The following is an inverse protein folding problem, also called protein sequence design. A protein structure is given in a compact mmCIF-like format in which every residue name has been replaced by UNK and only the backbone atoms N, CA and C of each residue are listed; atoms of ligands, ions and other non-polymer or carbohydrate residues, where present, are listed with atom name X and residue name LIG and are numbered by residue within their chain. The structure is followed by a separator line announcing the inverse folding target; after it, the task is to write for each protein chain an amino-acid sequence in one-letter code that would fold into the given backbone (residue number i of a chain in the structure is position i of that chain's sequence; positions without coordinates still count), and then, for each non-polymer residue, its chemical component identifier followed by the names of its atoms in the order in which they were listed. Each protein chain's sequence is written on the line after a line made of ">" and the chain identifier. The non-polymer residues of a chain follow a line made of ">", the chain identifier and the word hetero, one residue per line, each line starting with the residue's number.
data_IF_280340230147
#
_entry.id   IF_280340230147
#
_cell.length_a   1.000
_cell.length_b   1.000
_cell.length_c   1.000
_cell.angle_alpha   90.00
_cell.angle_beta   90.00
_cell.angle_gamma   90.00
#
_symmetry.space_group_name_H-M   'P 1'
#
loop_
_entity.id
_entity.type
_entity.pdbx_description
1 polymer ?
#
# COMPACT_ATOMS: atom_id res chain seq x y z
N UNK A 1 13.32 -11.83 8.85
CA UNK A 1 12.21 -11.04 9.00
C UNK A 1 11.13 -12.09 8.11
N UNK A 2 10.27 -12.83 9.03
CA UNK A 2 9.23 -13.47 7.74
C UNK A 2 8.29 -12.22 6.62
N UNK A 3 8.88 -12.96 5.65
CA UNK A 3 7.89 -12.90 4.02
C UNK A 3 6.68 -12.56 4.66
N UNK A 4 6.10 -11.70 4.65
CA UNK A 4 4.70 -11.45 4.55
C UNK A 4 4.33 -11.46 3.37
N UNK A 5 3.46 -12.78 2.54
CA UNK A 5 3.27 -12.14 1.24
C UNK A 5 2.75 -10.94 0.80
N UNK A 6 1.50 -11.14 1.76
CA UNK A 6 0.22 -9.39 1.80
C UNK A 6 1.33 -8.08 1.26
N UNK A 7 2.76 -7.86 2.12
CA UNK A 7 3.34 -7.10 1.75
C UNK A 7 3.95 -7.30 0.27
N UNK A 8 4.66 -8.01 0.04
CA UNK A 8 5.17 -8.45 -1.19
C UNK A 8 4.33 -8.10 -2.55
N UNK A 9 2.76 -8.66 -2.27
CA UNK A 9 1.83 -8.43 -3.38
C UNK A 9 1.53 -7.08 -3.44
N UNK A 10 1.35 -6.28 -2.22
CA UNK A 10 0.48 -5.24 -2.21
C UNK A 10 1.85 -4.23 -3.02
N UNK A 11 3.17 -4.28 -2.84
CA UNK A 11 3.96 -3.67 -3.15
C UNK A 11 4.27 -3.48 -4.74
N UNK A 12 3.99 -4.95 -4.93
CA UNK A 12 3.93 -5.40 -6.64
C UNK A 12 3.06 -4.80 -7.64
N UNK A 13 2.02 -5.05 -6.47
CA UNK A 13 0.54 -4.15 -7.46
C UNK A 13 0.25 -2.92 -7.27
N UNK A 14 1.59 -2.06 -6.49
CA UNK A 14 1.40 -0.80 -6.61
C UNK A 14 2.16 -0.26 -7.77
N UNK A 15 3.40 -0.99 -8.40
CA UNK A 15 3.90 -0.68 -9.37
C UNK A 15 3.65 -0.97 -10.48
N UNK A 16 2.84 -2.26 -10.58
CA UNK A 16 1.88 -2.30 -11.69
C UNK A 16 0.72 -0.89 -12.17
N UNK A 17 0.43 -0.40 -10.52
CA UNK A 17 -0.50 0.76 -11.14
C UNK A 17 0.10 1.75 -11.73
N UNK A 18 1.19 1.78 -11.13
CA UNK A 18 2.34 2.97 -11.14
C UNK A 18 2.43 2.88 -13.58
N UNK A 19 2.66 1.47 -13.60
CA UNK A 19 3.07 1.16 -15.20
C UNK A 19 1.73 1.60 -15.94
N UNK A 20 0.31 1.64 -15.27
CA UNK A 20 -0.92 1.82 -16.08
C UNK A 20 -1.15 2.95 -16.07
N UNK A 21 -0.92 4.04 -14.78
CA UNK A 21 -1.23 5.04 -14.89
C UNK A 21 -0.20 6.01 -15.57
N UNK A 22 0.99 5.69 -15.91
CA UNK A 22 2.25 6.47 -17.06
C UNK A 22 1.63 6.02 -18.19
N UNK A 23 1.18 4.75 -18.73
CA UNK A 23 -0.04 4.20 -20.00
C UNK A 23 -0.76 5.46 -20.35
N UNK A 24 -1.68 5.22 -19.51
CA UNK A 24 -2.92 6.06 -20.01
C UNK A 24 -2.31 7.61 -19.42
N UNK A 25 -1.95 8.41 -19.22
CA UNK A 25 -1.37 9.70 -19.48
C UNK A 25 -0.85 9.74 -20.22
N UNK A 26 0.41 9.41 -20.88
CA UNK A 26 0.97 8.98 -21.76
C UNK A 26 0.58 8.85 -23.19
N UNK A 27 -0.13 8.17 -23.16
CA UNK A 27 -0.71 7.45 -24.97
C UNK A 27 -2.00 7.71 -24.93
N UNK A 28 -2.66 7.80 -24.24
CA UNK A 28 -4.28 7.89 -24.11
C UNK A 28 -4.82 9.47 -23.52
N UNK A 29 -3.87 10.08 -22.73
CA UNK A 29 -4.07 11.49 -22.36
C UNK A 29 -5.12 11.24 -21.59
N UNK A 30 -5.36 10.23 -20.68
CA UNK A 30 -6.70 9.95 -19.59
C UNK A 30 -5.98 10.27 -18.54
N UNK A 31 -6.26 11.40 -17.67
CA UNK A 31 -5.80 12.50 -16.47
C UNK A 31 -6.95 11.97 -15.00
N UNK A 32 -8.26 11.72 -15.57
CA UNK A 32 -8.91 11.93 -14.17
C UNK A 32 -9.47 10.51 -13.55
N UNK A 33 -9.13 9.45 -14.54
CA UNK A 33 -9.38 8.31 -13.63
C UNK A 33 -8.14 7.31 -13.60
N UNK A 34 -6.98 7.69 -14.23
CA UNK A 34 -6.25 7.53 -13.99
C UNK A 34 -5.68 8.02 -12.83
N UNK A 35 -5.85 9.22 -12.38
CA UNK A 35 -5.41 9.79 -11.40
C UNK A 35 -6.21 8.62 -9.63
N UNK A 36 -7.66 8.90 -9.62
CA UNK A 36 -8.09 8.25 -9.11
C UNK A 36 -7.76 6.83 -9.00
N UNK A 37 -7.38 5.90 -10.08
CA UNK A 37 -6.68 4.51 -9.85
C UNK A 37 -5.24 4.68 -8.94
N UNK A 38 -4.57 5.83 -9.12
CA UNK A 38 -2.90 5.88 -8.75
C UNK A 38 -2.88 6.11 -7.43
N UNK A 39 -4.41 6.71 -6.68
CA UNK A 39 -4.07 7.07 -5.41
C UNK A 39 -5.11 5.45 -4.80
N UNK A 40 -6.28 4.94 -5.51
CA UNK A 40 -6.72 4.01 -4.86
C UNK A 40 -5.71 2.68 -4.96
N UNK A 41 -4.74 2.30 -5.68
CA UNK A 41 -3.37 1.55 -5.84
C UNK A 41 -2.79 1.62 -4.76
N UNK A 42 -2.10 2.65 -5.10
CA UNK A 42 -0.91 3.05 -4.25
C UNK A 42 -1.48 2.93 -2.44
N UNK A 43 -2.72 3.61 -2.25
CA UNK A 43 -3.05 2.93 -0.62
C UNK A 43 -3.81 2.04 0.06
N UNK A 44 -3.24 0.56 -0.85
CA UNK A 44 -3.32 -0.73 -0.16
C UNK A 44 -1.95 -0.91 0.57
N UNK A 45 -0.95 -0.83 -0.04
CA UNK A 45 0.38 -0.48 0.38
C UNK A 45 0.50 0.49 1.47
N UNK A 46 0.03 1.52 1.59
CA UNK A 46 0.52 2.48 3.02
C UNK A 46 -0.61 1.63 3.88
N UNK A 47 -1.86 1.09 3.34
CA UNK A 47 -2.38 0.66 4.36
C UNK A 47 -2.26 -0.65 5.19
N UNK A 48 -1.60 -1.81 4.46
CA UNK A 48 -1.22 -2.64 5.03
C UNK A 48 0.54 -2.58 5.94
N UNK A 49 1.29 -1.34 5.30
CA UNK A 49 2.09 -0.79 6.06
C UNK A 49 1.69 -0.22 7.67
N UNK A 50 0.60 0.51 7.56
CA UNK A 50 -0.03 1.19 8.49
C UNK A 50 -0.66 0.16 9.22
N UNK A 51 -1.17 -1.01 9.48
CA UNK A 51 -1.84 -2.12 9.84
C UNK A 51 -0.72 -2.66 10.71
N UNK A 52 0.63 -2.65 10.06
CA UNK A 52 1.56 -3.95 11.15
C UNK A 52 2.56 -2.55 12.06
N UNK A 53 2.33 -1.23 11.97
CA UNK A 53 2.07 -0.41 12.48
C UNK A 53 1.82 -0.51 13.97
N UNK A 54 0.22 -0.08 13.61
CA UNK A 54 -0.77 -0.49 14.45
C UNK A 54 -0.69 -1.95 15.36
N UNK A 55 -0.57 -3.27 14.85
CA UNK A 55 -0.57 -4.08 15.74
C UNK A 55 0.65 -4.36 16.64
N UNK A 56 2.00 -3.26 15.82
CA UNK A 56 3.24 -3.47 16.76
C UNK A 56 2.73 -2.75 18.02
N UNK A 57 2.58 -1.47 17.74
CA UNK A 57 1.93 -0.35 18.63
C UNK A 57 1.19 -0.99 19.99
N UNK A 58 -0.11 -1.83 19.37
CA UNK A 58 -0.95 -2.50 20.31
C UNK A 58 -0.14 -3.85 21.36
N UNK A 59 0.94 -4.22 20.81
CA UNK A 59 1.55 -5.06 21.28
C UNK A 59 2.27 -4.64 22.36
N UNK A 60 3.40 -3.18 21.90
CA UNK A 60 3.92 -2.68 22.95
C UNK A 60 3.22 -2.17 24.34
N UNK A 61 1.85 -2.02 24.01
CA UNK A 61 0.84 -1.18 25.22
C UNK A 61 0.54 -2.47 25.95
N UNK A 62 0.25 -3.50 25.20
CA UNK A 62 -0.04 -4.64 26.05
C UNK A 62 0.80 -4.78 27.10
N UNK A 63 2.12 -5.21 26.17
CA UNK A 63 2.78 -5.93 27.10
C UNK A 63 3.80 -4.98 28.47
N UNK A 64 3.82 -3.43 28.31
CA UNK A 64 3.65 -2.66 29.23
C UNK A 64 2.84 -2.43 30.76
N UNK A 65 1.45 -2.83 30.16
CA UNK A 65 0.65 -2.67 31.04
C UNK A 65 1.28 -4.00 32.34
N UNK A 66 1.62 -5.11 31.32
CA UNK A 66 1.34 -6.19 32.60
C UNK A 66 2.50 -6.65 33.33
N UNK A 67 3.42 -5.45 33.49
CA UNK A 67 4.79 -5.54 34.24
C UNK A 67 4.61 -4.15 35.27
#
# INVERSE_FOLDING_TARGET
>A
MGDNLIVNKSYEFALEVIEVYKFLTERRKEFVLSKQLLRSGTSIGANVRSSKFYVQRSRFYVLSLCG
#
